data_IF_138748175320
#
_entry.id   IF_138748175320
#
_cell.length_a   1.000
_cell.length_b   1.000
_cell.length_c   1.000
_cell.angle_alpha   90.00
_cell.angle_beta   90.00
_cell.angle_gamma   90.00
#
_symmetry.space_group_name_H-M   'P 1'
#
loop_
_entity.id
_entity.type
_entity.pdbx_description
1 polymer ?
#
# COMPACT_ATOMS: atom_id res chain seq x y z
N UNK A 1 15.25 12.40 -47.85
CA UNK A 1 14.48 13.21 -47.30
C UNK A 1 14.11 11.86 -46.25
N UNK A 2 14.48 10.75 -46.32
CA UNK A 2 14.55 9.54 -44.80
C UNK A 2 15.14 9.71 -43.76
N UNK A 3 16.19 10.82 -43.74
CA UNK A 3 17.34 10.82 -42.14
C UNK A 3 16.26 12.18 -41.18
N UNK A 4 15.08 12.86 -41.85
CA UNK A 4 14.77 13.71 -40.92
C UNK A 4 13.31 12.77 -40.30
N UNK A 5 12.94 11.28 -41.04
CA UNK A 5 12.26 11.03 -40.29
C UNK A 5 12.26 9.64 -39.45
N UNK A 6 14.19 9.43 -39.44
CA UNK A 6 14.29 8.61 -38.82
C UNK A 6 14.50 9.53 -37.43
N UNK A 7 14.91 10.54 -37.59
CA UNK A 7 15.40 11.57 -36.19
C UNK A 7 13.95 11.93 -35.29
N UNK A 8 13.20 12.00 -35.75
CA UNK A 8 11.58 11.76 -35.35
C UNK A 8 11.20 11.07 -34.90
N UNK A 9 11.36 9.54 -34.95
CA UNK A 9 11.02 8.25 -34.85
C UNK A 9 12.21 8.09 -33.37
N UNK A 10 13.04 8.24 -33.73
CA UNK A 10 13.97 8.47 -32.44
C UNK A 10 13.56 9.14 -30.91
N UNK A 11 13.06 10.50 -31.53
CA UNK A 11 12.83 11.35 -30.79
C UNK A 11 11.29 10.62 -29.95
N UNK A 12 10.47 10.37 -30.78
CA UNK A 12 9.15 10.00 -30.38
C UNK A 12 9.03 8.80 -29.86
N UNK A 13 10.30 7.92 -29.26
CA UNK A 13 10.79 6.86 -28.42
C UNK A 13 11.37 7.30 -27.18
N UNK A 14 12.09 8.11 -27.54
CA UNK A 14 12.87 8.60 -25.76
C UNK A 14 11.80 9.52 -25.29
N UNK A 15 10.78 9.94 -25.94
CA UNK A 15 10.06 10.18 -24.98
C UNK A 15 8.80 9.42 -24.39
N UNK A 16 8.08 8.12 -24.79
CA UNK A 16 7.88 7.38 -24.04
C UNK A 16 8.35 6.89 -23.02
N UNK A 17 9.90 7.00 -22.51
CA UNK A 17 10.24 6.29 -21.56
C UNK A 17 10.08 7.01 -20.60
N UNK A 18 9.91 8.35 -20.69
CA UNK A 18 9.45 9.14 -19.28
C UNK A 18 8.23 9.13 -18.49
N UNK A 19 7.53 8.01 -18.86
CA UNK A 19 6.05 7.90 -18.62
C UNK A 19 6.46 6.45 -17.73
N UNK A 20 7.21 5.72 -18.00
CA UNK A 20 7.72 4.79 -16.92
C UNK A 20 7.75 5.02 -15.42
N UNK A 21 6.64 5.48 -14.64
CA UNK A 21 6.54 5.47 -13.20
C UNK A 21 6.95 4.03 -12.77
N UNK A 22 8.06 3.99 -12.04
CA UNK A 22 8.61 2.92 -11.35
C UNK A 22 7.11 2.11 -10.76
N UNK A 23 6.80 1.25 -11.32
CA UNK A 23 5.58 0.44 -10.19
C UNK A 23 6.26 -0.97 -9.23
N UNK A 24 6.46 -0.37 -8.54
CA UNK A 24 5.57 -1.37 -7.29
C UNK A 24 7.34 -1.70 -6.51
N UNK A 25 8.15 -0.79 -6.00
CA UNK A 25 8.91 -2.06 -4.38
C UNK A 25 7.86 -1.79 -4.02
N UNK A 26 6.33 -1.15 -3.23
CA UNK A 26 5.78 -1.37 -2.32
C UNK A 26 5.37 -2.32 -1.62
N UNK A 27 5.63 -3.44 -1.89
CA UNK A 27 5.01 -4.95 -1.89
C UNK A 27 6.06 -5.33 -0.08
N UNK A 28 7.31 -4.88 -0.64
CA UNK A 28 8.51 -5.35 0.41
C UNK A 28 7.92 -4.20 1.87
N UNK A 29 7.85 -2.93 1.51
CA UNK A 29 7.60 -1.93 1.94
C UNK A 29 6.32 -2.05 3.18
N UNK A 30 4.67 -3.31 2.68
CA UNK A 30 3.92 -2.66 3.26
C UNK A 30 3.59 -3.33 4.17
N UNK A 31 4.50 -4.78 4.42
CA UNK A 31 4.81 -5.65 5.76
C UNK A 31 5.58 -4.66 6.78
N UNK A 32 6.38 -3.90 6.30
CA UNK A 32 7.44 -3.26 7.42
C UNK A 32 6.61 -2.33 7.62
N UNK A 33 5.89 -1.04 6.91
CA UNK A 33 5.10 -0.66 7.07
C UNK A 33 3.80 -0.70 8.14
N UNK A 34 3.22 -1.61 7.73
CA UNK A 34 2.04 -2.24 8.98
C UNK A 34 2.72 -2.64 10.19
N UNK A 35 4.20 -3.32 10.54
CA UNK A 35 4.30 -3.45 11.64
C UNK A 35 5.01 -2.05 12.45
N UNK A 36 6.03 -1.26 12.06
CA UNK A 36 6.24 -0.41 12.37
C UNK A 36 5.72 0.53 12.68
N UNK A 37 3.84 0.89 11.98
CA UNK A 37 3.29 1.89 11.98
C UNK A 37 2.23 1.62 13.53
N UNK A 38 1.87 0.43 12.82
CA UNK A 38 0.46 0.06 13.29
C UNK A 38 0.84 -0.75 14.39
N UNK A 39 2.25 -1.27 14.57
CA UNK A 39 2.69 -1.84 15.61
C UNK A 39 3.25 -1.04 17.11
N UNK A 40 3.17 0.28 16.72
CA UNK A 40 3.10 1.42 17.82
C UNK A 40 2.42 1.46 18.83
N UNK A 41 1.11 1.26 18.32
CA UNK A 41 0.24 1.29 19.46
C UNK A 41 -0.78 -0.14 20.14
N UNK A 42 -0.84 -1.25 18.73
CA UNK A 42 -1.19 -2.37 18.79
C UNK A 42 -0.34 -3.00 19.00
N UNK A 43 0.69 -3.06 19.22
CA UNK A 43 1.70 -3.90 20.16
C UNK A 43 1.86 -3.82 21.36
N UNK A 44 1.59 -2.45 21.95
CA UNK A 44 2.09 -1.91 23.39
C UNK A 44 0.87 -1.96 24.53
N UNK A 45 0.67 -2.98 24.21
CA UNK A 45 -1.10 -3.29 24.90
C UNK A 45 -2.02 -2.06 25.36
N UNK A 46 -1.88 -0.88 24.45
CA UNK A 46 -3.04 -0.12 24.89
C UNK A 46 -3.69 -0.62 23.71
N UNK A 47 -4.22 -1.14 22.73
CA UNK A 47 -4.98 -1.67 21.74
C UNK A 47 -4.61 -3.37 21.04
N UNK A 48 -5.89 -4.45 20.86
CA UNK A 48 -5.87 -5.27 20.57
C UNK A 48 -4.68 -5.82 19.34
N UNK A 49 -3.87 -6.20 19.52
CA UNK A 49 -3.06 -7.10 18.35
C UNK A 49 -4.10 -7.63 16.91
N UNK A 50 -3.84 -7.30 15.74
CA UNK A 50 -4.52 -7.85 14.89
C UNK A 50 -3.56 -8.24 13.83
N UNK A 51 -4.16 -9.56 12.86
CA UNK A 51 -3.20 -9.68 11.60
C UNK A 51 -4.55 -9.51 10.14
N UNK A 52 -3.82 -9.53 9.12
CA UNK A 52 -4.18 -9.12 7.83
C UNK A 52 -5.61 -9.68 7.78
N UNK A 53 -6.06 -11.36 8.43
CA UNK A 53 -7.06 -12.36 8.17
C UNK A 53 -8.13 -11.56 9.12
N UNK A 54 -7.94 -10.87 10.19
CA UNK A 54 -8.98 -10.03 10.39
C UNK A 54 -10.43 -9.90 9.82
N UNK A 55 -10.14 -9.21 8.76
CA UNK A 55 -10.83 -9.18 7.57
C UNK A 55 -10.70 -9.41 6.58
N UNK A 56 -12.08 -9.37 5.38
CA UNK A 56 -12.03 -9.96 4.34
C UNK A 56 -11.27 -7.97 3.47
N UNK A 57 -10.92 -8.34 2.13
CA UNK A 57 -10.54 -7.39 1.52
C UNK A 57 -11.39 -5.90 1.07
N UNK A 58 -12.34 -6.11 0.99
CA UNK A 58 -13.76 -5.15 1.23
C UNK A 58 -13.86 -4.32 2.41
N UNK A 59 -13.31 -5.30 3.89
CA UNK A 59 -13.48 -4.10 5.00
C UNK A 59 -12.37 -3.67 5.00
N UNK A 60 -10.88 -4.00 5.00
CA UNK A 60 -10.15 -3.16 5.04
C UNK A 60 -10.11 -1.90 3.72
N UNK A 61 -10.67 -2.26 2.58
CA UNK A 61 -10.70 -0.87 1.62
C UNK A 61 -11.45 -0.11 2.20
N UNK A 62 -12.52 -0.40 2.43
CA UNK A 62 -13.52 0.75 3.64
C UNK A 62 -12.98 1.58 4.84
N UNK A 63 -12.15 0.85 5.58
CA UNK A 63 -11.21 1.38 6.51
C UNK A 63 -10.55 2.28 6.03
N UNK A 64 -9.78 2.03 4.70
CA UNK A 64 -9.02 3.23 4.80
C UNK A 64 -9.78 4.05 3.95
N UNK A 65 -10.78 4.12 2.94
CA UNK A 65 -12.10 5.01 2.55
C UNK A 65 -12.31 5.80 3.57
N UNK A 66 -12.53 5.32 4.52
CA UNK A 66 -13.58 5.90 5.71
C UNK A 66 -12.10 6.73 6.41
N UNK A 67 -10.71 6.66 6.37
CA UNK A 67 -9.44 7.35 7.13
C UNK A 67 -9.94 7.04 8.82
N UNK A 68 -10.73 6.41 9.13
CA UNK A 68 -11.16 6.87 10.63
C UNK A 68 -10.76 5.56 11.51
N UNK A 69 -9.50 5.76 12.34
CA UNK A 69 -8.82 4.52 12.96
C UNK A 69 -9.42 4.52 14.38
N UNK A 70 -10.36 6.03 15.11
CA UNK A 70 -10.60 5.64 16.42
C UNK A 70 -12.09 6.39 16.49
N UNK A 71 -12.68 6.70 17.44
CA UNK A 71 -13.71 7.97 17.37
C UNK A 71 -13.34 9.41 16.98
N UNK A 72 -12.11 9.42 16.87
CA UNK A 72 -11.76 10.73 16.79
C UNK A 72 -10.42 11.14 16.25
N UNK A 73 -10.29 10.41 15.61
CA UNK A 73 -8.57 10.69 14.89
C UNK A 73 -8.58 9.10 13.73
N UNK A 74 -8.28 9.88 12.62
CA UNK A 74 -7.52 10.00 11.25
C UNK A 74 -6.69 9.09 11.03
N UNK A 75 -6.58 7.92 10.18
CA UNK A 75 -5.47 6.98 10.38
C UNK A 75 -3.97 7.77 9.34
N UNK A 76 -4.69 9.05 8.64
CA UNK A 76 -3.57 9.80 7.96
C UNK A 76 -3.23 11.00 9.04
N UNK A 77 -3.03 10.65 10.53
CA UNK A 77 -2.42 11.52 11.36
C UNK A 77 -1.46 10.10 11.73
N UNK A 78 -1.21 9.28 11.60
CA UNK A 78 -0.56 8.76 11.96
C UNK A 78 0.65 8.06 10.53
N UNK A 79 0.23 8.10 8.91
CA UNK A 79 0.71 7.27 7.85
C UNK A 79 0.31 8.11 6.92
N UNK A 80 1.72 8.54 6.08
CA UNK A 80 1.01 9.25 4.72
C UNK A 80 0.48 8.18 3.91
N UNK A 81 -0.41 9.41 2.89
CA UNK A 81 -1.13 8.79 2.13
C UNK A 81 -0.06 7.40 0.99
N UNK A 82 0.78 7.75 1.08
CA UNK A 82 1.52 6.40 0.31
C UNK A 82 1.99 5.20 1.06
N UNK A 83 2.16 5.57 2.59
CA UNK A 83 2.45 4.94 3.56
C UNK A 83 0.80 3.75 3.55
N UNK A 84 -0.32 4.59 3.51
CA UNK A 84 -1.47 3.84 3.81
C UNK A 84 -1.91 3.04 2.40
N UNK A 85 -1.37 3.42 1.55
CA UNK A 85 -1.37 2.82 0.30
C UNK A 85 -0.71 1.15 0.07
N UNK A 86 0.46 1.52 0.82
CA UNK A 86 1.56 0.58 0.66
C UNK A 86 0.85 -0.32 2.32
N UNK A 87 0.41 -0.14 3.19
CA UNK A 87 0.12 -1.31 4.27
C UNK A 87 -1.50 -1.34 3.79
N UNK A 88 -2.43 -0.85 3.19
CA UNK A 88 -3.81 -1.22 2.32
C UNK A 88 -3.37 -2.33 1.29
N UNK A 89 -2.74 -2.36 0.27
CA UNK A 89 -2.30 -3.40 -0.48
C UNK A 89 -1.94 -4.45 0.23
N UNK A 90 -0.82 -4.72 1.60
CA UNK A 90 -0.24 -5.32 2.07
C UNK A 90 -1.50 -6.32 2.80
N UNK A 91 -2.80 -5.47 3.69
CA UNK A 91 -3.63 -5.96 4.01
C UNK A 91 -4.83 -6.70 3.43
N UNK A 92 -4.73 -6.09 2.14
CA UNK A 92 -5.87 -7.16 1.25
C UNK A 92 -5.04 -7.51 0.66
N UNK A 93 -4.00 -7.76 0.34
CA UNK A 93 -3.33 -9.20 -0.70
C UNK A 93 -2.91 -10.20 0.21
N UNK A 94 -3.18 -10.07 1.86
CA UNK A 94 -3.27 -11.19 3.07
C UNK A 94 -4.29 -11.38 4.03
N UNK A 95 -5.42 -10.36 3.36
CA UNK A 95 -6.81 -10.77 3.72
C UNK A 95 -7.65 -12.22 4.12
N UNK A 96 -8.37 -12.26 4.72
CA UNK A 96 -9.11 -13.25 5.09
C UNK A 96 -9.68 -13.84 3.67
N UNK A 97 -10.27 -13.63 2.64
CA UNK A 97 -10.56 -13.94 1.45
C UNK A 97 -9.66 -13.94 0.64
N UNK A 98 -8.26 -13.75 0.70
CA UNK A 98 -7.49 -13.73 -0.50
C UNK A 98 -6.91 -14.62 -0.37
N UNK A 99 -6.14 -15.17 -1.90
CA UNK A 99 -5.37 -16.49 -1.87
C UNK A 99 -4.18 -16.04 -1.15
N UNK A 100 -3.61 -15.75 -0.42
CA UNK A 100 -2.95 -15.66 0.42
C UNK A 100 -2.89 -15.46 1.84
N UNK A 101 -3.75 -16.05 2.56
CA UNK A 101 -3.79 -14.96 3.93
C UNK A 101 -2.90 -15.06 4.81
N UNK A 102 -2.84 -14.30 5.91
CA UNK A 102 -1.92 -14.07 7.00
C UNK A 102 -2.22 -14.01 7.93
N UNK A 103 -2.52 -15.16 9.22
CA UNK A 103 -2.66 -15.70 10.16
C UNK A 103 -1.48 -14.68 11.56
N UNK A 104 -0.30 -14.83 11.00
CA UNK A 104 0.08 -13.92 12.15
C UNK A 104 -0.08 -12.76 12.25
N UNK A 105 -0.27 -11.82 13.15
CA UNK A 105 -0.50 -10.86 13.72
C UNK A 105 0.60 -9.86 13.74
N UNK A 106 0.38 -8.65 13.99
CA UNK A 106 1.25 -7.51 14.26
C UNK A 106 2.46 -8.01 15.24
N UNK A 107 3.62 -7.75 14.96
CA UNK A 107 4.96 -7.58 15.99
C UNK A 107 5.42 -6.82 16.36
#
# INVERSE_FOLDING_TARGET
MMRKTLVLFVFLMILGVLFCRPGSHAAEDGEALFNSKCGKCHTNGKSPVFAPVKYASSQWERFFKRNKHERKKDISEEVSEEEADAIKKYLIDHAADSDRPIAAGLR
#
